data_IF_028927149493
#
_entry.id   IF_028927149493
#
_cell.length_a   1.000
_cell.length_b   1.000
_cell.length_c   1.000
_cell.angle_alpha   90.00
_cell.angle_beta   90.00
_cell.angle_gamma   90.00
#
_symmetry.space_group_name_H-M   'P 1'
#
loop_
_entity.id
_entity.type
_entity.pdbx_description
1 polymer ?
#
# COMPACT_ATOMS: atom_id res chain seq x y z
N UNK A 1 -34.53 8.25 27.47
CA UNK A 1 -33.30 7.82 27.98
C UNK A 1 -32.91 6.68 28.34
N UNK A 2 -32.58 5.85 27.20
CA UNK A 2 -33.13 4.39 27.47
C UNK A 2 -31.36 3.90 25.98
N UNK A 3 -30.46 4.80 26.33
CA UNK A 3 -29.44 4.33 25.25
C UNK A 3 -28.18 3.69 25.91
N UNK A 4 -27.83 4.11 26.95
CA UNK A 4 -26.25 4.00 27.76
C UNK A 4 -25.78 2.62 28.38
N UNK A 5 -26.81 1.74 28.11
CA UNK A 5 -26.95 0.39 29.08
C UNK A 5 -26.26 -0.44 27.75
N UNK A 6 -26.13 -0.29 26.56
CA UNK A 6 -26.06 -1.56 25.46
C UNK A 6 -24.83 -1.71 25.16
N UNK A 7 -23.45 -0.66 25.50
CA UNK A 7 -22.12 -0.62 24.73
C UNK A 7 -21.11 -1.48 25.59
N UNK A 8 -22.01 -2.45 26.89
CA UNK A 8 -20.81 -3.18 27.24
C UNK A 8 -20.89 -4.64 26.84
N UNK A 9 -21.28 -5.24 25.92
CA UNK A 9 -21.61 -6.32 25.41
C UNK A 9 -20.98 -6.93 24.06
N UNK A 10 -20.40 -6.08 23.62
CA UNK A 10 -19.33 -6.21 22.19
C UNK A 10 -18.04 -6.77 23.21
N UNK A 11 -18.06 -7.86 22.85
CA UNK A 11 -16.83 -9.09 22.97
C UNK A 11 -15.70 -8.29 22.01
N UNK A 12 -14.79 -7.45 22.46
CA UNK A 12 -13.31 -7.35 21.57
C UNK A 12 -13.14 -8.20 20.59
N UNK A 13 -13.39 -8.30 19.21
CA UNK A 13 -13.25 -9.00 18.73
C UNK A 13 -11.51 -9.63 19.25
N UNK A 14 -11.20 -11.04 19.11
CA UNK A 14 -10.26 -11.86 19.04
C UNK A 14 -9.43 -11.72 18.15
N UNK A 15 -8.32 -11.03 18.69
CA UNK A 15 -6.90 -10.66 17.41
C UNK A 15 -7.07 -12.20 16.36
N UNK A 16 -7.25 -11.76 15.01
CA UNK A 16 -6.23 -13.04 14.18
C UNK A 16 -5.47 -13.46 14.55
N UNK A 17 -5.84 -14.66 14.98
CA UNK A 17 -4.52 -15.47 14.80
C UNK A 17 -4.49 -16.47 13.09
N UNK A 18 -2.63 -16.54 12.76
CA UNK A 18 -2.38 -16.62 11.93
C UNK A 18 -2.76 -17.96 11.69
N UNK A 19 -2.74 -19.26 10.30
CA UNK A 19 -2.81 -20.06 10.41
C UNK A 19 -1.80 -21.45 10.96
N UNK A 20 -0.86 -20.17 11.26
CA UNK A 20 0.47 -20.72 11.58
C UNK A 20 0.52 -21.13 13.34
N UNK A 21 -0.23 -19.67 14.21
CA UNK A 21 -0.86 -20.11 15.32
C UNK A 21 -1.87 -20.83 15.94
N UNK A 22 -2.34 -20.92 14.54
CA UNK A 22 -3.17 -22.24 15.18
C UNK A 22 -2.98 -23.42 14.93
N UNK A 23 -2.08 -23.63 14.30
CA UNK A 23 -1.46 -25.21 13.56
C UNK A 23 -0.72 -25.49 15.17
N UNK A 24 0.22 -24.30 16.13
CA UNK A 24 0.80 -24.75 17.04
C UNK A 24 -0.04 -24.92 18.19
N UNK A 25 -1.47 -24.41 18.53
CA UNK A 25 -2.10 -24.36 19.31
C UNK A 25 -2.65 -25.90 19.08
N UNK A 26 -3.27 -26.57 17.91
CA UNK A 26 -3.63 -27.79 17.93
C UNK A 26 -2.22 -28.77 18.40
N UNK A 27 -1.25 -28.82 17.68
CA UNK A 27 -0.05 -29.24 18.34
C UNK A 27 0.07 -29.26 19.89
N UNK A 28 -0.13 -28.60 20.61
CA UNK A 28 0.12 -28.00 21.84
C UNK A 28 -1.21 -28.77 22.55
N UNK A 29 -2.79 -28.87 21.96
CA UNK A 29 -3.91 -29.74 21.62
C UNK A 29 -3.77 -31.11 22.18
N UNK A 30 -3.01 -31.66 21.15
CA UNK A 30 -2.84 -33.03 21.14
C UNK A 30 -1.48 -33.86 21.19
N UNK A 31 -0.69 -33.05 22.13
CA UNK A 31 0.84 -33.16 22.29
C UNK A 31 0.54 -34.12 23.90
N UNK A 32 1.69 -34.94 23.99
CA UNK A 32 1.65 -35.81 25.16
C UNK A 32 2.70 -34.67 26.40
N UNK A 33 2.21 -34.75 27.59
CA UNK A 33 3.07 -33.56 28.43
C UNK A 33 4.81 -33.54 28.33
N UNK A 34 5.51 -34.59 27.90
CA UNK A 34 6.66 -34.74 27.65
C UNK A 34 7.00 -33.69 26.14
N UNK A 35 5.86 -33.51 25.18
CA UNK A 35 6.38 -32.75 23.96
C UNK A 35 5.66 -31.66 23.64
N UNK A 36 4.86 -30.84 24.89
CA UNK A 36 4.31 -29.49 24.65
C UNK A 36 5.42 -28.66 25.09
N UNK A 37 6.58 -28.68 25.62
CA UNK A 37 7.22 -27.30 25.25
C UNK A 37 7.91 -26.57 24.10
N UNK A 38 8.49 -27.85 23.27
CA UNK A 38 8.40 -27.30 22.28
C UNK A 38 7.69 -26.19 21.38
N UNK A 39 6.58 -27.04 21.12
CA UNK A 39 5.60 -26.18 20.21
C UNK A 39 4.77 -24.71 21.03
N UNK A 40 5.15 -24.45 22.77
CA UNK A 40 5.03 -23.79 22.94
C UNK A 40 5.94 -22.32 23.03
N UNK A 41 7.67 -22.83 22.79
CA UNK A 41 8.28 -22.03 22.50
C UNK A 41 8.31 -21.97 21.09
N UNK A 42 7.95 -22.30 20.29
CA UNK A 42 7.92 -22.14 18.68
C UNK A 42 6.75 -21.01 18.79
N UNK A 43 5.37 -21.40 19.68
CA UNK A 43 4.38 -20.36 19.47
C UNK A 43 4.91 -18.91 19.83
N UNK A 44 5.46 -19.23 21.05
CA UNK A 44 6.19 -17.92 21.54
C UNK A 44 6.97 -16.90 20.64
N UNK A 45 7.94 -17.77 19.97
CA UNK A 45 8.47 -17.12 19.26
C UNK A 45 7.88 -16.15 18.26
N UNK A 46 7.31 -17.18 17.52
CA UNK A 46 6.17 -16.59 16.67
C UNK A 46 5.63 -15.60 17.04
N UNK A 47 5.12 -15.50 18.20
CA UNK A 47 4.75 -14.04 18.60
C UNK A 47 5.27 -12.39 18.92
N UNK A 48 6.72 -13.02 19.68
CA UNK A 48 7.22 -12.06 19.45
C UNK A 48 7.48 -11.95 17.95
N UNK A 49 8.26 -12.39 17.28
CA UNK A 49 8.49 -12.00 15.86
C UNK A 49 7.41 -11.09 15.17
N UNK A 50 5.96 -11.62 15.26
CA UNK A 50 5.11 -11.03 14.56
C UNK A 50 4.94 -9.21 15.65
N UNK A 51 5.11 -9.61 16.46
CA UNK A 51 5.20 -7.77 17.60
C UNK A 51 6.57 -7.09 17.04
N UNK A 52 7.24 -7.55 16.99
CA UNK A 52 8.94 -6.91 16.38
C UNK A 52 8.20 -6.35 14.91
N UNK A 53 7.78 -7.06 14.11
CA UNK A 53 7.36 -6.65 12.91
C UNK A 53 5.99 -5.49 12.81
N UNK A 54 5.18 -5.66 13.84
CA UNK A 54 4.45 -4.77 13.88
C UNK A 54 5.03 -3.38 14.65
N UNK A 55 5.85 -3.13 15.28
CA UNK A 55 6.64 -2.41 16.36
C UNK A 55 7.56 -1.51 15.26
N UNK A 56 7.86 -2.67 14.06
CA UNK A 56 9.09 -1.64 13.04
C UNK A 56 7.85 -1.31 11.86
N UNK A 57 6.96 -1.49 11.50
CA UNK A 57 5.64 -0.93 11.07
C UNK A 57 5.08 0.49 11.35
N UNK A 58 5.20 0.11 12.17
CA UNK A 58 4.43 1.52 13.08
C UNK A 58 5.58 2.20 13.32
N UNK A 59 6.81 2.58 13.63
CA UNK A 59 7.87 2.94 13.36
C UNK A 59 7.97 3.57 12.02
N UNK A 60 7.93 2.97 11.14
CA UNK A 60 8.08 3.22 9.48
C UNK A 60 6.68 4.19 8.94
N UNK A 61 5.61 3.92 9.81
CA UNK A 61 4.53 4.74 9.25
C UNK A 61 4.67 6.19 10.34
N UNK A 62 5.48 6.45 11.18
CA UNK A 62 5.87 7.71 11.98
C UNK A 62 6.14 8.24 11.04
N UNK A 63 7.92 7.80 10.51
CA UNK A 63 8.82 8.18 9.55
C UNK A 63 8.17 8.62 9.04
N UNK A 64 7.36 7.78 8.05
CA UNK A 64 6.61 8.40 6.68
C UNK A 64 5.59 9.57 7.10
N UNK A 65 6.28 10.65 7.66
CA UNK A 65 5.57 11.47 7.63
C UNK A 65 4.76 12.13 6.39
N UNK A 66 4.00 12.91 5.86
CA UNK A 66 3.60 13.57 4.92
C UNK A 66 4.46 14.45 4.07
N UNK A 67 4.98 14.90 4.87
CA UNK A 67 6.63 15.79 4.35
C UNK A 67 7.56 15.57 3.39
N UNK A 68 7.54 14.01 3.75
CA UNK A 68 8.56 13.22 2.78
C UNK A 68 7.82 12.78 1.31
N UNK A 69 6.32 13.00 1.45
CA UNK A 69 5.89 12.73 -0.18
C UNK A 69 5.86 14.24 -0.63
N UNK A 70 6.16 14.31 -1.82
CA UNK A 70 6.01 15.30 -2.91
C UNK A 70 4.20 15.44 -2.67
N UNK A 71 4.11 17.34 -3.06
CA UNK A 71 2.68 17.22 -3.99
C UNK A 71 2.14 16.09 -4.44
N UNK A 72 0.62 15.83 -3.89
CA UNK A 72 -0.25 14.95 -4.96
C UNK A 72 -0.37 16.11 -6.31
N UNK A 73 0.26 15.53 -7.20
CA UNK A 73 -0.02 15.94 -8.60
C UNK A 73 -1.36 14.66 -9.19
N UNK A 74 -2.16 15.39 -9.99
CA UNK A 74 -3.37 15.40 -10.64
C UNK A 74 -2.59 13.92 -11.78
N UNK A 75 -2.74 12.72 -11.75
CA UNK A 75 -1.84 11.79 -12.35
C UNK A 75 -1.63 11.88 -13.81
N UNK A 76 -2.37 12.67 -14.86
CA UNK A 76 -2.39 12.76 -15.86
C UNK A 76 -2.86 14.15 -16.22
N UNK A 77 -1.73 15.40 -16.30
CA UNK A 77 -1.45 16.53 -17.20
C UNK A 77 -0.62 16.32 -18.51
N UNK A 78 -1.34 16.83 -19.17
CA UNK A 78 -0.18 17.26 -20.60
C UNK A 78 1.29 18.23 -20.43
N UNK A 79 1.84 18.83 -21.13
CA UNK A 79 2.67 19.61 -21.12
C UNK A 79 2.45 21.06 -20.94
N UNK A 80 0.98 21.31 -20.91
CA UNK A 80 0.88 22.53 -20.79
C UNK A 80 -0.35 23.04 -18.86
N UNK A 81 -0.71 21.72 -18.40
CA UNK A 81 -1.14 21.60 -16.67
C UNK A 81 -2.29 21.22 -17.30
N UNK A 82 -3.03 21.31 -18.42
CA UNK A 82 -3.93 20.81 -18.16
C UNK A 82 -5.01 19.46 -17.97
N UNK A 83 -5.85 18.83 -17.95
CA UNK A 83 -6.24 17.63 -18.11
C UNK A 83 -6.48 16.77 -18.90
N UNK A 84 -6.01 15.82 -19.00
CA UNK A 84 -5.56 14.68 -20.14
C UNK A 84 -6.87 13.84 -20.24
N UNK A 85 -7.32 13.63 -21.17
CA UNK A 85 -8.73 12.77 -21.85
C UNK A 85 -8.29 11.94 -22.51
N UNK A 86 -8.25 10.92 -21.80
CA UNK A 86 -8.05 9.59 -22.63
C UNK A 86 -8.97 9.18 -24.06
N UNK A 87 -10.40 9.69 -23.69
CA UNK A 87 -11.00 9.66 -24.51
C UNK A 87 -11.08 10.55 -26.01
N UNK A 88 -10.00 10.94 -26.41
CA UNK A 88 -9.68 12.20 -27.50
C UNK A 88 -8.16 12.05 -27.75
N UNK A 89 -8.01 11.47 -27.47
CA UNK A 89 -6.45 10.90 -27.96
C UNK A 89 -6.36 9.62 -29.17
N UNK A 90 -6.03 10.17 -29.94
CA UNK A 90 -6.43 9.21 -31.38
C UNK A 90 -5.23 8.54 -31.44
N UNK A 91 -3.64 8.86 -31.59
CA UNK A 91 -2.44 8.27 -31.47
C UNK A 91 -1.32 8.59 -30.75
N UNK A 92 -0.67 7.12 -30.03
CA UNK A 92 0.14 7.03 -29.43
C UNK A 92 1.72 7.25 -30.23
N UNK A 93 2.36 7.29 -29.41
CA UNK A 93 3.71 6.87 -29.91
C UNK A 93 5.37 7.06 -28.41
N UNK A 94 5.95 5.71 -28.90
CA UNK A 94 6.86 5.78 -27.56
C UNK A 94 7.99 6.02 -28.66
N UNK A 95 8.92 7.21 -28.01
CA UNK A 95 10.38 7.42 -28.57
C UNK A 95 11.34 7.10 -27.66
N UNK A 96 12.42 5.97 -27.84
CA UNK A 96 13.12 5.43 -27.25
C UNK A 96 14.35 6.60 -26.46
N UNK A 97 14.07 7.87 -26.60
CA UNK A 97 15.22 8.86 -26.46
C UNK A 97 14.08 9.48 -24.88
N UNK A 98 12.99 9.12 -25.26
CA UNK A 98 12.18 10.00 -23.75
C UNK A 98 12.63 9.08 -22.46
N UNK A 99 12.56 10.00 -21.37
CA UNK A 99 12.13 9.35 -20.08
C UNK A 99 11.88 8.42 -19.72
N UNK A 100 11.82 7.67 -19.07
CA UNK A 100 10.69 6.09 -18.64
C UNK A 100 9.97 7.08 -17.76
N UNK A 101 8.85 6.67 -18.40
CA UNK A 101 7.09 7.11 -17.74
C UNK A 101 6.82 8.32 -18.87
N UNK A 102 7.42 9.16 -19.45
CA UNK A 102 6.64 10.25 -20.52
C UNK A 102 6.16 9.20 -21.62
N UNK A 103 4.89 9.41 -22.73
CA UNK A 103 4.35 8.94 -23.55
C UNK A 103 4.54 10.14 -24.44
N UNK A 104 4.12 9.88 -25.87
CA UNK A 104 3.74 11.20 -26.86
C UNK A 104 2.40 11.02 -27.01
N UNK A 105 1.34 11.95 -27.39
CA UNK A 105 -0.02 11.92 -27.68
C UNK A 105 -0.61 12.87 -28.36
N UNK A 106 -1.37 12.48 -29.64
CA UNK A 106 -2.38 13.58 -30.38
C UNK A 106 -3.53 13.04 -30.39
N UNK A 107 -4.16 14.23 -30.56
CA UNK A 107 -5.78 14.41 -30.37
C UNK A 107 -6.51 14.52 -31.64
N UNK A 108 -5.48 14.95 -32.61
CA UNK A 108 -6.04 15.49 -34.15
C UNK A 108 -5.46 13.99 -34.84
N UNK A 109 -6.09 13.68 -36.08
CA UNK A 109 -5.78 13.07 -37.41
C UNK A 109 -5.08 13.67 -38.38
N UNK A 110 -5.33 14.87 -38.13
CA UNK A 110 -4.68 15.69 -39.82
C UNK A 110 -3.48 16.11 -39.54
N UNK A 111 -3.10 16.58 -37.96
CA UNK A 111 -2.16 17.08 -37.39
C UNK A 111 -1.12 16.73 -37.20
N UNK A 112 0.47 16.84 -37.39
CA UNK A 112 1.71 15.43 -37.04
C UNK A 112 2.15 16.34 -35.48
N UNK A 113 1.58 17.09 -34.87
CA UNK A 113 2.13 17.37 -33.64
C UNK A 113 1.40 16.53 -32.44
N UNK A 114 2.52 16.29 -31.29
CA UNK A 114 2.71 15.69 -30.24
C UNK A 114 3.24 16.13 -29.30
N UNK A 115 2.06 15.70 -28.50
CA UNK A 115 1.99 16.40 -26.97
C UNK A 115 2.41 15.10 -26.28
N UNK A 116 3.50 15.73 -24.96
CA UNK A 116 3.92 15.17 -24.01
C UNK A 116 3.48 14.39 -22.75
N UNK A 117 2.50 13.40 -22.28
CA UNK A 117 1.87 13.38 -21.00
C UNK A 117 3.40 12.49 -20.00
N UNK A 118 2.85 12.90 -18.85
CA UNK A 118 4.09 12.18 -17.74
C UNK A 118 3.07 10.68 -16.91
N UNK A 119 3.02 10.13 -16.81
CA UNK A 119 2.44 8.93 -15.56
C UNK A 119 3.41 9.06 -14.60
N UNK A 120 4.33 9.97 -14.33
CA UNK A 120 5.11 9.97 -12.86
C UNK A 120 4.20 10.15 -11.91
N UNK A 121 3.96 8.86 -11.11
CA UNK A 121 3.19 8.79 -9.97
C UNK A 121 3.27 9.70 -8.94
N UNK A 122 4.50 10.75 -8.96
CA UNK A 122 4.52 11.69 -7.81
C UNK A 122 5.29 13.03 -8.19
N UNK A 123 4.97 14.11 -7.73
CA UNK A 123 6.02 15.01 -8.78
C UNK A 123 7.36 15.01 -8.28
N UNK A 124 8.44 15.75 -8.87
CA UNK A 124 9.43 15.91 -8.81
C UNK A 124 9.63 16.22 -7.54
N UNK A 125 10.26 16.63 -6.58
CA UNK A 125 10.36 17.14 -5.17
C UNK A 125 10.66 18.64 -6.26
N UNK A 126 10.15 19.47 -5.51
CA UNK A 126 10.67 21.29 -6.13
C UNK A 126 11.96 20.99 -5.75
N UNK A 127 13.10 21.31 -7.24
CA UNK A 127 14.12 22.04 -6.78
C UNK A 127 14.51 22.95 -6.66
N UNK A 128 15.07 23.57 -5.55
CA UNK A 128 15.05 24.36 -4.92
C UNK A 128 15.52 25.57 -5.87
#
# INVERSE_FOLDING_TARGET
MFFEQWIYLLKKPSLDTCNTCDSYKMKIKLALPSDIENPKQELEAHQIQADSAYAIKKKDKEECTDAKRGPLQLRKVDSSGEKFIWHDVKWFRYSGENESGTIQFNTSIDSPEFENISFSRRGKANEP
#
